data_IF_740057944102
#
_entry.id   IF_740057944102
#
_cell.length_a   1.000
_cell.length_b   1.000
_cell.length_c   1.000
_cell.angle_alpha   90.00
_cell.angle_beta   90.00
_cell.angle_gamma   90.00
#
_symmetry.space_group_name_H-M   'P 1'
#
loop_
_entity.id
_entity.type
_entity.pdbx_description
1 polymer ?
#
# COMPACT_ATOMS: atom_id res chain seq x y z
N UNK A 1 -8.28 16.45 -13.82
CA UNK A 1 -6.53 15.67 -13.18
C UNK A 1 -7.55 14.13 -13.06
N UNK A 2 -6.13 13.08 -13.92
CA UNK A 2 -6.62 11.51 -13.51
C UNK A 2 -5.71 11.77 -11.90
N UNK A 3 -6.26 10.97 -11.09
CA UNK A 3 -6.32 11.10 -9.36
C UNK A 3 -6.51 9.66 -9.63
N UNK A 4 -5.62 8.39 -9.39
CA UNK A 4 -5.87 6.98 -9.12
C UNK A 4 -5.21 6.14 -10.07
N UNK A 5 -5.11 4.61 -9.82
CA UNK A 5 -4.83 3.74 -10.68
C UNK A 5 -6.71 3.36 -11.23
N UNK A 6 -7.53 3.87 -10.91
CA UNK A 6 -8.87 3.71 -11.63
C UNK A 6 -9.59 5.17 -11.64
N UNK A 7 -10.81 5.59 -12.30
CA UNK A 7 -11.50 6.61 -12.66
C UNK A 7 -12.73 5.84 -12.41
N UNK A 8 -13.09 6.67 -11.87
CA UNK A 8 -15.29 6.43 -11.57
C UNK A 8 -15.92 7.00 -12.96
N UNK A 9 -16.35 6.34 -13.87
CA UNK A 9 -17.30 7.16 -15.35
C UNK A 9 -18.78 7.03 -14.86
N UNK A 10 -19.56 8.26 -14.89
CA UNK A 10 -20.84 8.17 -15.32
C UNK A 10 -21.03 7.87 -16.68
N UNK A 11 -22.00 6.94 -16.57
CA UNK A 11 -22.46 6.38 -18.50
C UNK A 11 -23.63 6.62 -18.20
N UNK A 12 -24.58 7.87 -19.22
CA UNK A 12 -25.82 8.09 -19.25
C UNK A 12 -26.17 8.03 -20.90
N UNK A 13 -26.42 6.94 -21.45
CA UNK A 13 -26.59 6.43 -22.91
C UNK A 13 -25.26 6.46 -23.15
N UNK A 14 -25.14 7.99 -24.54
CA UNK A 14 -24.09 8.21 -25.13
C UNK A 14 -23.23 9.11 -24.66
N UNK A 15 -23.38 9.65 -22.99
CA UNK A 15 -22.83 10.43 -22.77
C UNK A 15 -22.18 9.88 -21.64
N UNK A 16 -20.82 9.70 -21.44
CA UNK A 16 -19.78 9.69 -20.65
C UNK A 16 -19.55 10.66 -19.80
N UNK A 17 -18.97 10.59 -18.49
CA UNK A 17 -18.68 11.86 -17.29
C UNK A 17 -17.34 11.22 -16.27
N UNK A 18 -16.73 11.53 -16.48
CA UNK A 18 -15.62 11.29 -14.94
C UNK A 18 -16.50 12.21 -13.71
N UNK A 19 -16.38 10.99 -12.63
CA UNK A 19 -16.62 11.76 -11.44
C UNK A 19 -15.20 11.83 -11.05
N UNK A 20 -15.41 13.19 -10.19
CA UNK A 20 -14.28 14.31 -9.37
C UNK A 20 -14.14 12.75 -8.42
N UNK A 21 -12.80 12.64 -7.54
CA UNK A 21 -12.43 12.36 -5.82
C UNK A 21 -13.47 12.90 -4.66
N UNK A 22 -13.61 14.15 -4.94
CA UNK A 22 -14.72 14.88 -4.19
C UNK A 22 -16.36 14.57 -4.56
N UNK A 23 -16.80 14.15 -5.62
CA UNK A 23 -18.10 14.24 -6.00
C UNK A 23 -18.79 12.98 -5.23
N UNK A 24 -19.80 12.76 -4.94
CA UNK A 24 -20.88 11.88 -4.76
C UNK A 24 -21.82 11.09 -5.65
N UNK A 25 -21.12 9.51 -6.09
CA UNK A 25 -21.81 9.40 -6.97
C UNK A 25 -23.63 9.45 -6.91
N UNK A 26 -24.46 8.94 -5.50
CA UNK A 26 -25.31 8.95 -4.93
C UNK A 26 -26.20 10.56 -5.19
N UNK A 27 -25.39 11.54 -5.32
CA UNK A 27 -25.68 12.96 -5.54
C UNK A 27 -25.43 12.87 -7.49
N UNK A 28 -24.28 12.30 -8.15
CA UNK A 28 -24.73 12.65 -9.35
C UNK A 28 -25.93 12.04 -10.10
N UNK A 29 -26.28 10.76 -9.70
CA UNK A 29 -27.43 9.89 -9.91
C UNK A 29 -28.87 10.14 -9.84
N UNK A 30 -28.76 11.22 -8.43
CA UNK A 30 -30.04 12.29 -8.14
C UNK A 30 -30.25 13.46 -9.52
N UNK A 31 -29.67 13.76 -9.91
CA UNK A 31 -28.87 14.77 -10.86
C UNK A 31 -29.70 14.02 -12.13
N UNK A 32 -29.90 12.88 -12.14
CA UNK A 32 -30.48 12.54 -13.73
C UNK A 32 -31.79 12.35 -13.27
N UNK A 33 -32.69 12.63 -12.54
CA UNK A 33 -33.94 12.31 -12.30
C UNK A 33 -34.38 10.94 -12.81
N UNK A 34 -35.22 11.37 -13.86
CA UNK A 34 -36.26 9.91 -14.75
C UNK A 34 -35.13 9.17 -15.28
N UNK A 35 -34.03 9.45 -15.94
CA UNK A 35 -32.75 8.82 -15.94
C UNK A 35 -32.19 8.08 -15.54
N UNK A 36 -32.13 8.34 -14.01
CA UNK A 36 -31.23 7.36 -12.99
C UNK A 36 -30.85 6.15 -13.18
N UNK A 37 -32.09 5.39 -13.42
CA UNK A 37 -32.54 3.63 -14.06
C UNK A 37 -31.41 3.46 -15.44
N UNK A 38 -31.19 4.71 -16.00
CA UNK A 38 -30.35 4.36 -17.40
C UNK A 38 -28.78 5.09 -17.44
N UNK A 39 -28.40 5.23 -15.84
CA UNK A 39 -27.17 5.82 -15.35
C UNK A 39 -26.52 4.11 -14.78
N UNK A 40 -24.97 4.33 -15.71
CA UNK A 40 -23.90 3.26 -14.92
C UNK A 40 -22.73 3.91 -14.45
N UNK A 41 -22.15 3.21 -13.09
CA UNK A 41 -21.35 3.63 -12.81
C UNK A 41 -20.27 2.56 -13.06
N UNK A 42 -19.26 2.79 -13.95
CA UNK A 42 -18.01 2.03 -14.85
C UNK A 42 -16.99 2.67 -14.10
N UNK A 43 -16.09 1.54 -13.55
CA UNK A 43 -14.61 1.50 -12.52
C UNK A 43 -13.65 1.81 -13.96
N UNK A 44 -13.15 2.46 -14.78
CA UNK A 44 -12.37 2.05 -15.36
C UNK A 44 -10.70 2.42 -15.00
N UNK A 45 -10.01 1.51 -14.91
CA UNK A 45 -8.88 1.77 -14.72
C UNK A 45 -8.04 2.43 -15.83
N UNK A 46 -6.99 3.02 -15.04
CA UNK A 46 -6.37 4.31 -15.46
C UNK A 46 -4.87 3.48 -15.85
N UNK A 47 -4.54 2.92 -16.68
CA UNK A 47 -2.81 2.08 -17.11
C UNK A 47 -3.50 0.72 -17.97
N UNK A 48 -2.08 0.50 -18.04
CA UNK A 48 -2.02 -0.74 -19.28
C UNK A 48 -3.28 -2.01 -18.71
N UNK A 49 -3.46 -2.42 -19.55
CA UNK A 49 -4.47 -3.49 -19.21
C UNK A 49 -3.64 -4.41 -20.02
N UNK A 50 -3.79 -6.10 -19.14
CA UNK A 50 -3.09 -7.43 -19.60
C UNK A 50 -3.93 -7.90 -20.24
N UNK A 51 -4.88 -7.92 -20.71
CA UNK A 51 -5.93 -8.32 -21.58
C UNK A 51 -6.17 -8.10 -22.90
N UNK A 52 -5.33 -8.25 -23.98
CA UNK A 52 -5.47 -8.54 -25.17
C UNK A 52 -4.39 -8.95 -25.88
N UNK A 53 -4.21 -10.07 -26.48
CA UNK A 53 -3.42 -10.77 -27.75
C UNK A 53 -4.37 -11.51 -28.18
N UNK A 54 -4.38 -12.11 -28.92
CA UNK A 54 -5.55 -13.22 -29.76
C UNK A 54 -4.85 -14.41 -29.82
N UNK A 55 -5.87 -15.45 -29.63
CA UNK A 55 -5.56 -16.81 -29.65
C UNK A 55 -4.48 -17.83 -31.01
N UNK A 56 -3.37 -18.50 -30.70
CA UNK A 56 -3.39 -19.19 -31.92
C UNK A 56 -2.89 -20.04 -31.56
N UNK A 57 -3.47 -21.17 -31.06
CA UNK A 57 -2.91 -22.47 -31.43
C UNK A 57 -1.69 -23.28 -30.28
N UNK A 58 -2.72 -24.88 -29.90
CA UNK A 58 -2.38 -25.62 -27.97
C UNK A 58 -0.67 -26.46 -29.04
N UNK A 59 0.11 -26.63 -28.04
CA UNK A 59 0.49 -28.01 -27.58
C UNK A 59 1.65 -27.65 -26.51
N UNK A 60 1.63 -28.94 -26.06
CA UNK A 60 2.60 -29.24 -25.03
C UNK A 60 2.34 -28.60 -23.20
N UNK A 61 1.94 -29.33 -22.76
CA UNK A 61 1.80 -29.50 -21.31
C UNK A 61 2.91 -28.83 -20.35
N UNK A 62 2.56 -27.79 -19.73
CA UNK A 62 3.81 -27.46 -18.66
C UNK A 62 2.88 -26.54 -18.00
N UNK A 63 2.60 -26.47 -16.62
CA UNK A 63 1.74 -25.99 -15.60
C UNK A 63 2.87 -24.34 -15.89
N UNK A 64 2.54 -23.71 -16.70
CA UNK A 64 3.27 -22.49 -16.87
C UNK A 64 3.09 -21.29 -15.53
N UNK A 65 3.84 -21.28 -14.58
CA UNK A 65 4.10 -20.08 -13.09
C UNK A 65 3.67 -18.78 -14.23
N UNK A 66 2.74 -17.94 -13.51
CA UNK A 66 2.98 -16.74 -13.44
C UNK A 66 3.83 -15.46 -13.97
N UNK A 67 4.18 -15.38 -14.96
CA UNK A 67 5.75 -14.56 -15.71
C UNK A 67 5.09 -13.18 -15.32
N UNK A 68 5.84 -12.58 -14.39
CA UNK A 68 6.21 -11.00 -13.58
C UNK A 68 6.41 -10.42 -13.90
N UNK A 69 5.55 -9.19 -15.12
CA UNK A 69 5.48 -8.24 -15.58
C UNK A 69 6.69 -6.80 -14.80
N UNK A 70 7.17 -6.20 -15.57
CA UNK A 70 8.38 -5.28 -15.51
C UNK A 70 7.55 -4.25 -14.70
N UNK A 71 6.75 -4.30 -13.67
CA UNK A 71 6.43 -3.12 -12.88
C UNK A 71 5.51 -3.96 -11.65
N UNK A 72 6.24 -3.86 -10.70
CA UNK A 72 6.23 -4.42 -9.36
C UNK A 72 5.20 -3.64 -8.36
N UNK A 73 4.22 -4.32 -8.75
CA UNK A 73 2.59 -4.40 -7.91
C UNK A 73 2.81 -5.59 -6.87
N UNK A 74 3.74 -5.90 -5.80
CA UNK A 74 3.96 -7.04 -4.78
C UNK A 74 2.92 -7.20 -3.95
N UNK A 75 1.27 -6.77 -3.78
CA UNK A 75 0.68 -7.09 -2.53
C UNK A 75 -0.53 -8.35 -3.15
N UNK A 76 -0.25 -9.64 -2.33
CA UNK A 76 -1.28 -10.52 -2.48
C UNK A 76 -2.82 -9.48 -2.82
N UNK A 77 -3.50 -10.47 -4.02
CA UNK A 77 -4.74 -10.18 -4.30
C UNK A 77 -5.56 -10.96 -3.13
N UNK A 78 -6.05 -10.32 -2.03
CA UNK A 78 -7.24 -11.61 -1.65
C UNK A 78 -8.21 -11.76 -2.42
N UNK A 79 -8.46 -12.68 -2.19
CA UNK A 79 -10.43 -13.63 -2.66
C UNK A 79 -11.43 -12.58 -1.64
N UNK A 80 -12.08 -11.46 -2.23
CA UNK A 80 -13.16 -10.88 -1.51
C UNK A 80 -14.36 -11.88 -1.66
N UNK A 81 -14.61 -12.30 -0.30
CA UNK A 81 -15.66 -12.99 -0.04
C UNK A 81 -17.02 -12.82 -0.07
N UNK A 82 -18.14 -12.32 -0.81
CA UNK A 82 -19.27 -11.78 -1.40
C UNK A 82 -19.80 -11.75 0.12
N UNK A 83 -20.47 -10.42 0.16
CA UNK A 83 -21.27 -9.89 1.31
C UNK A 83 -22.20 -11.48 1.65
N UNK A 84 -22.36 -11.51 2.89
CA UNK A 84 -23.90 -11.42 4.07
C UNK A 84 -23.41 -10.21 5.13
N UNK A 85 -24.58 -9.19 5.43
CA UNK A 85 -24.69 -8.07 6.01
C UNK A 85 -24.41 -8.50 7.94
N UNK A 86 -24.00 -7.35 7.91
CA UNK A 86 -23.63 -7.50 9.31
C UNK A 86 -23.10 -6.08 9.72
N UNK A 87 -23.38 -5.50 10.63
CA UNK A 87 -23.20 -4.18 11.18
C UNK A 87 -21.79 -3.27 11.67
N UNK A 88 -21.05 -2.47 11.23
CA UNK A 88 -20.42 -1.65 11.50
C UNK A 88 -19.54 -2.01 12.97
N UNK A 89 -18.39 -2.63 13.02
CA UNK A 89 -17.73 -2.41 14.67
C UNK A 89 -17.20 -1.17 14.53
N UNK A 90 -17.30 -0.18 15.79
CA UNK A 90 -16.76 0.95 15.50
C UNK A 90 -15.04 0.32 16.35
N UNK A 91 -13.73 1.12 16.16
CA UNK A 91 -12.54 1.01 16.75
C UNK A 91 -12.49 1.15 18.11
N UNK A 92 -12.17 0.47 18.86
CA UNK A 92 -11.77 0.81 20.49
C UNK A 92 -10.80 1.60 20.68
N UNK A 93 -10.84 2.88 20.93
CA UNK A 93 -10.02 3.55 21.60
C UNK A 93 -9.80 3.52 22.67
N UNK A 94 -8.69 3.29 23.65
CA UNK A 94 -8.47 3.59 24.69
C UNK A 94 -7.79 2.30 25.89
N UNK A 95 -6.78 1.82 25.88
CA UNK A 95 -6.47 0.85 26.85
C UNK A 95 -6.67 1.59 28.14
N UNK A 96 -7.26 1.44 29.00
CA UNK A 96 -7.29 1.74 30.75
C UNK A 96 -6.73 0.58 31.23
N UNK A 97 -5.57 0.45 31.63
CA UNK A 97 -4.96 -0.35 32.37
C UNK A 97 -5.06 0.08 34.12
N UNK A 98 -5.69 -0.43 34.68
CA UNK A 98 -5.66 -0.30 35.85
C UNK A 98 -5.21 -1.66 36.64
N UNK A 99 -3.85 -1.18 37.41
CA UNK A 99 -2.95 -1.92 38.30
C UNK A 99 -4.04 -2.88 39.21
N UNK A 100 -4.53 -3.52 39.43
CA UNK A 100 -4.96 -4.16 40.70
C UNK A 100 -3.15 -4.83 41.43
N UNK A 101 -2.98 -3.74 42.05
CA UNK A 101 -2.09 -4.38 43.50
C UNK A 101 -2.85 -5.57 44.45
N UNK A 102 -2.44 -6.00 45.17
CA UNK A 102 -3.27 -6.76 46.18
C UNK A 102 -3.21 -6.09 47.39
N UNK A 103 -4.34 -6.05 47.93
CA UNK A 103 -4.89 -5.73 49.57
C UNK A 103 -6.00 -6.64 50.05
N UNK A 104 -5.33 -7.21 50.87
CA UNK A 104 -6.15 -8.05 51.91
C UNK A 104 -6.88 -6.80 52.94
N UNK A 105 -8.00 -7.69 53.52
CA UNK A 105 -8.24 -7.20 55.07
C UNK A 105 -9.58 -6.63 55.22
N UNK A 106 -10.50 -6.62 56.29
CA UNK A 106 -11.25 -6.02 56.52
C UNK A 106 -12.79 -6.14 55.86
N UNK A 107 -13.62 -7.22 56.45
CA UNK A 107 -14.35 -7.42 58.03
C UNK A 107 -14.92 -6.29 58.06
N UNK A 108 -16.53 -6.37 58.72
CA UNK A 108 -17.52 -5.39 59.17
C UNK A 108 -18.00 -4.42 58.87
N UNK A 109 -19.01 -3.46 58.36
CA UNK A 109 -20.17 -4.52 59.00
C UNK A 109 -21.35 -3.53 58.51
N UNK A 110 -22.58 -3.61 58.43
CA UNK A 110 -23.67 -3.08 59.19
C UNK A 110 -25.05 -4.00 59.03
N UNK A 111 -25.26 -3.94 60.44
CA UNK A 111 -25.99 -4.90 61.29
C UNK A 111 -27.54 -4.28 61.38
N UNK A 112 -28.51 -5.28 61.31
CA UNK A 112 -29.60 -4.86 62.13
C UNK A 112 -31.05 -5.19 61.12
N UNK A 113 -31.43 -6.20 61.36
CA UNK A 113 -32.95 -6.09 62.68
C UNK A 113 -33.66 -7.58 62.82
N UNK A 114 -32.76 -8.33 63.24
CA UNK A 114 -33.66 -9.71 63.89
C UNK A 114 -32.95 -10.32 65.00
N UNK A 115 -32.80 -9.27 65.99
CA UNK A 115 -32.61 -9.86 67.26
C UNK A 115 -33.43 -8.69 68.50
N UNK A 116 -34.81 -8.87 68.81
CA UNK A 116 -35.46 -8.46 69.66
C UNK A 116 -36.26 -8.94 69.92
N UNK A 117 -37.02 -9.73 70.37
CA UNK A 117 -38.39 -9.67 71.10
C UNK A 117 -37.84 -11.44 71.54
N UNK A 118 -36.95 -11.27 72.78
CA UNK A 118 -37.09 -12.36 73.95
C UNK A 118 -36.47 -11.52 75.42
N UNK A 119 -37.55 -11.09 76.21
CA UNK A 119 -37.90 -10.92 77.02
C UNK A 119 -36.58 -9.86 78.00
N UNK A 120 -37.67 -8.55 78.42
CA UNK A 120 -37.54 -7.79 79.70
C UNK A 120 -38.70 -7.29 80.31
N UNK A 121 -39.07 -7.50 81.52
CA UNK A 121 -39.65 -6.63 82.35
C UNK A 121 -40.70 -7.53 82.81
N UNK A 122 -40.69 -8.39 83.87
CA UNK A 122 -41.40 -8.71 84.98
C UNK A 122 -42.27 -7.08 85.34
N UNK A 123 -43.86 -7.07 85.11
CA UNK A 123 -44.60 -6.49 86.38
C UNK A 123 -45.28 -7.55 86.61
N UNK A 124 -45.28 -7.99 87.73
CA UNK A 124 -46.97 -9.06 88.81
C UNK A 124 -47.74 -7.80 88.47
N UNK A 125 -48.87 -8.49 88.06
CA UNK A 125 -50.12 -8.61 88.98
C UNK A 125 -51.32 -9.21 87.67
N UNK A 126 -51.97 -10.58 88.81
CA UNK A 126 -52.89 -10.87 88.27
C UNK A 126 -53.70 -11.04 86.53
N UNK A 127 -53.18 -11.86 86.30
CA UNK A 127 -54.08 -12.61 84.76
C UNK A 127 -54.02 -13.53 84.63
N UNK A 128 -54.19 -14.71 84.48
CA UNK A 128 -53.69 -16.30 83.80
C UNK A 128 -53.19 -16.13 82.50
N UNK A 129 -52.60 -17.10 82.31
CA UNK A 129 -51.38 -17.36 81.48
C UNK A 129 -53.16 -17.77 80.05
N UNK A 130 -53.70 -16.70 79.20
CA UNK A 130 -54.76 -17.25 78.57
C UNK A 130 -53.89 -17.90 77.45
N UNK A 131 -53.79 -19.14 77.47
CA UNK A 131 -53.61 -20.16 76.43
C UNK A 131 -54.31 -19.71 75.34
N UNK A 132 -53.25 -19.17 74.61
CA UNK A 132 -54.20 -19.42 73.13
C UNK A 132 -55.22 -19.82 72.76
N UNK A 133 -56.35 -19.53 72.36
CA UNK A 133 -57.42 -20.00 71.83
C UNK A 133 -56.84 -21.22 70.95
N UNK A 134 -57.73 -22.31 70.64
CA UNK A 134 -57.45 -23.57 69.98
C UNK A 134 -57.74 -22.70 68.59
N UNK A 135 -58.40 -21.62 68.33
CA UNK A 135 -58.81 -20.89 67.20
C UNK A 135 -57.46 -19.97 67.01
N UNK A 136 -57.04 -19.34 67.94
CA UNK A 136 -55.82 -18.09 67.71
C UNK A 136 -54.28 -19.09 67.42
N UNK A 137 -54.26 -20.36 67.71
CA UNK A 137 -53.54 -20.82 67.07
C UNK A 137 -53.69 -21.64 65.80
N UNK A 138 -54.65 -21.86 65.41
CA UNK A 138 -54.75 -22.32 64.00
C UNK A 138 -54.85 -21.01 62.83
N UNK A 139 -55.17 -19.81 63.54
CA UNK A 139 -54.91 -18.56 62.65
C UNK A 139 -53.25 -18.53 62.37
N UNK A 140 -52.41 -18.34 63.57
CA UNK A 140 -51.27 -18.28 63.27
C UNK A 140 -50.97 -18.76 62.21
N UNK A 141 -51.25 -20.62 62.79
CA UNK A 141 -50.48 -21.87 61.50
C UNK A 141 -51.15 -21.23 60.16
N UNK A 142 -52.07 -20.90 59.78
CA UNK A 142 -52.65 -20.56 58.75
C UNK A 142 -51.60 -19.84 57.89
N UNK A 143 -51.95 -18.48 58.71
CA UNK A 143 -50.63 -17.30 58.19
C UNK A 143 -49.43 -17.88 58.07
N UNK A 144 -48.97 -18.53 58.63
CA UNK A 144 -47.59 -19.10 58.42
C UNK A 144 -47.37 -20.12 57.69
N UNK A 145 -48.36 -20.76 57.17
CA UNK A 145 -48.37 -21.70 55.64
C UNK A 145 -48.16 -20.88 54.47
N UNK A 146 -49.49 -19.86 54.92
CA UNK A 146 -49.47 -18.69 53.26
C UNK A 146 -48.05 -18.05 53.37
N UNK A 147 -47.36 -17.43 54.47
CA UNK A 147 -45.76 -16.72 54.74
C UNK A 147 -44.75 -18.02 53.60
N UNK A 148 -45.11 -19.00 53.98
CA UNK A 148 -44.26 -20.21 53.69
C UNK A 148 -44.35 -20.13 52.28
N UNK A 149 -45.43 -20.69 51.67
CA UNK A 149 -45.89 -20.90 50.32
C UNK A 149 -45.41 -19.52 49.39
N UNK A 150 -45.93 -18.42 50.23
CA UNK A 150 -45.16 -16.93 49.28
C UNK A 150 -43.67 -17.00 49.39
N UNK A 151 -43.04 -17.71 50.33
CA UNK A 151 -41.65 -17.55 50.49
C UNK A 151 -41.20 -18.79 48.84
N UNK A 152 -41.58 -20.03 49.64
CA UNK A 152 -41.73 -21.00 48.25
C UNK A 152 -41.58 -20.21 46.67
N UNK A 153 -42.57 -19.65 46.89
CA UNK A 153 -42.98 -19.03 45.02
C UNK A 153 -41.89 -17.96 45.06
N UNK A 154 -41.19 -17.57 45.81
CA UNK A 154 -40.26 -16.42 45.49
C UNK A 154 -39.10 -17.26 45.30
N UNK A 155 -38.71 -17.47 46.36
CA UNK A 155 -37.57 -19.35 46.04
C UNK A 155 -37.18 -19.69 44.39
N UNK A 156 -38.53 -19.85 43.65
CA UNK A 156 -39.04 -20.30 42.80
C UNK A 156 -38.77 -19.48 41.71
N UNK A 157 -39.11 -18.25 41.53
CA UNK A 157 -38.48 -17.00 41.28
C UNK A 157 -37.17 -16.64 40.96
N UNK A 158 -36.58 -16.87 42.16
CA UNK A 158 -35.36 -16.48 42.47
C UNK A 158 -34.40 -17.71 41.70
N UNK A 159 -34.67 -19.01 41.55
CA UNK A 159 -34.07 -19.82 40.83
C UNK A 159 -34.44 -20.45 39.33
N UNK A 160 -35.51 -19.59 38.84
CA UNK A 160 -35.63 -19.34 37.57
C UNK A 160 -34.75 -18.22 36.67
N UNK A 161 -34.59 -16.94 37.59
CA UNK A 161 -33.76 -15.57 36.89
C UNK A 161 -32.49 -16.65 37.07
N UNK A 162 -31.94 -17.02 38.45
CA UNK A 162 -30.18 -17.21 38.30
C UNK A 162 -29.66 -18.34 37.39
N UNK A 163 -30.83 -19.29 36.69
CA UNK A 163 -31.16 -20.05 35.43
C UNK A 163 -31.08 -19.50 34.17
N UNK A 164 -31.61 -17.85 34.17
CA UNK A 164 -31.48 -17.56 33.02
C UNK A 164 -30.13 -16.81 32.77
N UNK A 165 -29.75 -16.52 34.20
CA UNK A 165 -28.21 -15.50 33.81
C UNK A 165 -27.44 -16.57 33.59
N UNK A 166 -26.83 -17.46 34.30
CA UNK A 166 -26.37 -18.64 34.06
C UNK A 166 -26.20 -18.74 32.26
N UNK A 167 -28.00 -18.87 31.62
CA UNK A 167 -27.68 -19.22 30.28
C UNK A 167 -27.19 -18.04 29.39
N UNK A 168 -27.44 -16.98 30.17
CA UNK A 168 -27.21 -15.61 29.03
C UNK A 168 -25.93 -15.48 29.02
N UNK A 169 -24.71 -15.43 30.67
CA UNK A 169 -23.92 -15.51 30.10
C UNK A 169 -22.97 -16.90 29.37
N UNK A 170 -23.35 -17.99 29.61
CA UNK A 170 -22.91 -19.13 28.80
C UNK A 170 -22.99 -18.88 27.20
N UNK A 171 -23.57 -18.49 26.77
CA UNK A 171 -24.34 -17.88 25.61
C UNK A 171 -23.59 -16.65 24.84
N UNK A 172 -23.51 -15.81 25.85
CA UNK A 172 -22.83 -14.67 25.57
C UNK A 172 -20.71 -14.99 25.46
N UNK A 173 -20.68 -16.07 26.26
CA UNK A 173 -19.05 -16.24 26.44
C UNK A 173 -18.96 -17.17 25.39
N UNK A 174 -19.58 -18.63 24.99
CA UNK A 174 -19.42 -19.19 23.88
C UNK A 174 -19.29 -18.80 22.64
N UNK A 175 -20.27 -17.46 22.05
CA UNK A 175 -19.97 -17.35 21.18
C UNK A 175 -18.84 -15.80 21.00
N UNK A 176 -18.10 -15.54 21.93
CA UNK A 176 -17.20 -14.41 22.62
C UNK A 176 -16.03 -15.67 21.84
N UNK A 177 -16.03 -16.87 23.02
CA UNK A 177 -14.67 -17.89 22.39
C UNK A 177 -14.67 -18.31 20.87
N UNK A 178 -15.62 -18.23 20.38
CA UNK A 178 -15.90 -19.30 19.02
C UNK A 178 -15.10 -17.96 17.50
N UNK A 179 -15.89 -16.49 18.29
CA UNK A 179 -15.23 -15.28 17.84
C UNK A 179 -13.43 -15.52 18.01
N UNK A 180 -12.89 -15.55 19.17
CA UNK A 180 -11.66 -15.47 19.17
C UNK A 180 -10.78 -16.74 19.07
N UNK A 181 -11.35 -17.71 18.61
CA UNK A 181 -11.06 -19.04 17.87
C UNK A 181 -10.56 -18.39 16.19
N UNK A 182 -11.62 -18.32 15.68
CA UNK A 182 -11.32 -17.69 14.29
C UNK A 182 -10.33 -16.43 14.05
N UNK A 183 -10.15 -15.61 14.72
CA UNK A 183 -9.20 -14.72 15.00
C UNK A 183 -7.93 -15.36 15.00
N UNK A 184 -7.76 -16.29 15.91
CA UNK A 184 -6.69 -16.82 16.78
C UNK A 184 -5.95 -17.71 15.28
N UNK A 185 -6.82 -18.44 14.27
CA UNK A 185 -6.82 -19.18 13.09
C UNK A 185 -6.20 -18.48 11.95
N UNK A 186 -6.53 -17.47 12.55
CA UNK A 186 -6.37 -16.13 11.28
C UNK A 186 -5.34 -15.42 11.38
N UNK A 187 -4.96 -15.02 12.77
CA UNK A 187 -3.69 -14.58 13.12
C UNK A 187 -2.60 -15.82 12.60
N UNK A 188 -2.78 -17.08 12.80
CA UNK A 188 -1.56 -18.17 12.61
C UNK A 188 -1.32 -17.94 11.08
N UNK A 189 -2.57 -17.80 10.42
CA UNK A 189 -2.11 -17.67 8.93
C UNK A 189 -1.51 -17.16 8.48
N UNK A 190 -1.79 -15.63 9.11
CA UNK A 190 -0.99 -14.78 8.62
C UNK A 190 0.74 -14.79 9.05
N UNK A 191 0.68 -14.95 10.37
CA UNK A 191 2.18 -15.53 10.78
C UNK A 191 2.75 -16.49 9.83
N UNK A 192 2.28 -17.59 9.66
CA UNK A 192 2.38 -18.39 8.73
C UNK A 192 3.33 -17.71 7.25
N UNK A 193 3.01 -16.39 6.88
CA UNK A 193 3.58 -16.14 5.93
C UNK A 193 4.96 -15.33 5.98
N UNK A 194 5.26 -14.88 7.60
CA UNK A 194 5.90 -14.10 7.73
C UNK A 194 7.14 -14.76 7.11
N UNK A 195 7.92 -15.83 7.23
CA UNK A 195 9.25 -16.59 6.33
C UNK A 195 9.09 -16.23 5.22
N UNK A 196 7.77 -16.51 4.93
CA UNK A 196 7.78 -15.93 3.11
C UNK A 196 8.17 -14.20 2.84
N UNK A 197 7.71 -13.68 3.91
CA UNK A 197 7.71 -11.91 3.09
C UNK A 197 8.85 -11.77 3.67
N UNK A 198 10.07 -12.28 4.82
CA UNK A 198 11.45 -12.12 5.22
C UNK A 198 11.89 -12.33 3.81
N UNK A 199 11.86 -13.94 2.74
CA UNK A 199 12.25 -13.96 2.05
C UNK A 199 12.22 -13.12 0.77
N UNK A 200 11.11 -12.83 0.51
CA UNK A 200 10.80 -11.42 -0.35
C UNK A 200 11.43 -9.94 -0.21
N UNK A 201 11.55 -9.53 1.19
CA UNK A 201 12.11 -8.68 1.36
C UNK A 201 13.81 -8.89 0.66
N UNK A 202 14.81 -9.92 1.48
CA UNK A 202 15.77 -10.39 1.39
C UNK A 202 16.19 -10.55 -0.21
N UNK A 203 15.28 -11.04 -1.17
CA UNK A 203 15.67 -10.89 -2.75
C UNK A 203 15.57 -9.60 -3.21
N UNK A 204 14.17 -8.63 -2.85
CA UNK A 204 14.53 -7.10 -2.79
C UNK A 204 15.68 -6.45 -2.57
N UNK A 205 16.21 -6.72 -1.72
CA UNK A 205 17.49 -5.94 -1.36
C UNK A 205 18.62 -6.31 -2.16
N UNK A 206 18.60 -7.44 -2.49
CA UNK A 206 19.84 -8.26 -3.73
C UNK A 206 19.43 -7.38 -5.02
N UNK A 207 18.08 -7.47 -5.18
CA UNK A 207 17.60 -7.03 -6.77
C UNK A 207 17.84 -5.53 -6.62
N UNK A 208 18.02 -4.59 -5.32
CA UNK A 208 18.15 -3.50 -5.30
C UNK A 208 19.52 -3.21 -5.54
N UNK A 209 20.32 -3.69 -4.94
CA UNK A 209 21.93 -3.78 -5.20
C UNK A 209 22.71 -4.07 -6.45
N UNK A 210 21.95 -5.07 -7.01
CA UNK A 210 22.43 -5.11 -8.15
C UNK A 210 21.86 -3.88 -9.07
N UNK A 211 21.00 -3.48 -9.07
CA UNK A 211 20.48 -2.52 -9.97
C UNK A 211 21.07 -1.15 -9.70
N UNK A 212 21.37 -0.59 -8.43
CA UNK A 212 22.68 -0.10 -7.86
C UNK A 212 24.12 -0.17 -8.40
N UNK A 213 24.75 -1.44 -8.46
CA UNK A 213 25.50 -1.62 -9.31
C UNK A 213 25.77 -1.57 -10.92
N UNK A 214 24.73 -1.65 -11.69
CA UNK A 214 24.50 -1.56 -12.68
C UNK A 214 24.36 0.13 -12.72
N UNK A 215 24.00 1.14 -12.41
CA UNK A 215 23.92 2.44 -12.14
C UNK A 215 25.28 3.31 -11.73
N UNK A 216 26.11 2.59 -10.83
CA UNK A 216 27.23 2.74 -10.49
C UNK A 216 28.04 2.72 -11.96
N UNK A 217 28.25 1.48 -12.75
CA UNK A 217 28.96 0.61 -13.79
C UNK A 217 28.68 1.71 -14.87
N UNK A 218 27.62 2.16 -15.10
CA UNK A 218 26.81 3.00 -15.93
C UNK A 218 27.58 4.53 -15.74
N UNK A 219 27.81 4.97 -14.60
CA UNK A 219 28.22 6.26 -14.33
C UNK A 219 29.62 6.06 -14.65
N UNK A 220 30.25 5.10 -14.02
CA UNK A 220 31.81 5.19 -14.50
C UNK A 220 32.07 5.02 -16.16
N UNK A 221 31.53 4.67 -17.12
CA UNK A 221 31.75 4.73 -18.43
C UNK A 221 31.01 5.49 -19.20
N UNK A 222 30.13 6.14 -18.59
CA UNK A 222 30.07 7.76 -19.35
C UNK A 222 30.97 8.65 -18.90
N UNK A 223 31.25 8.94 -17.70
CA UNK A 223 32.71 9.55 -17.26
C UNK A 223 33.91 9.11 -17.92
N UNK A 224 34.10 7.59 -18.44
CA UNK A 224 35.09 7.61 -19.33
C UNK A 224 35.03 7.83 -20.39
N UNK A 225 33.71 8.21 -21.27
CA UNK A 225 33.32 8.72 -22.85
C UNK A 225 33.49 9.86 -22.75
N UNK A 226 33.04 10.43 -21.33
CA UNK A 226 33.17 11.98 -21.19
C UNK A 226 34.92 12.31 -21.20
N UNK A 227 36.06 11.94 -20.48
CA UNK A 227 36.90 11.86 -20.79
C UNK A 227 37.45 11.70 -22.38
N UNK A 228 37.22 11.09 -22.53
CA UNK A 228 37.36 11.05 -24.10
C UNK A 228 37.33 11.50 -25.06
N UNK A 229 35.77 12.06 -25.12
CA UNK A 229 35.43 13.11 -25.65
C UNK A 229 36.29 14.55 -25.48
N UNK A 230 36.26 14.65 -24.31
CA UNK A 230 37.64 15.96 -23.84
C UNK A 230 38.90 15.76 -24.65
N UNK A 231 39.18 14.64 -24.26
CA UNK A 231 40.76 14.14 -24.86
C UNK A 231 41.16 14.37 -26.38
N UNK A 232 39.82 14.10 -27.13
CA UNK A 232 39.86 14.16 -28.95
C UNK A 232 39.59 15.91 -29.26
N UNK A 233 38.39 16.59 -28.27
CA UNK A 233 38.55 17.91 -28.40
C UNK A 233 39.52 18.59 -28.55
N UNK A 234 39.99 18.57 -26.90
CA UNK A 234 41.67 19.03 -27.20
C UNK A 234 42.67 18.74 -28.22
N UNK A 235 42.68 17.31 -28.97
CA UNK A 235 43.64 17.23 -30.05
C UNK A 235 42.92 17.70 -31.31
N UNK A 236 41.79 17.74 -31.37
CA UNK A 236 40.71 18.43 -32.65
C UNK A 236 41.14 19.56 -32.36
N UNK A 237 41.46 20.59 -31.33
CA UNK A 237 41.65 21.95 -31.15
C UNK A 237 43.10 22.39 -31.79
N UNK A 238 43.74 21.59 -31.09
CA UNK A 238 45.55 21.74 -31.68
C UNK A 238 45.88 21.30 -32.89
N UNK A 239 45.10 20.53 -33.57
CA UNK A 239 45.41 19.94 -34.99
C UNK A 239 44.71 21.22 -35.65
N UNK A 240 43.73 21.92 -35.45
CA UNK A 240 42.88 23.31 -36.22
C UNK A 240 43.71 24.58 -35.92
N UNK A 241 44.56 24.27 -35.10
CA UNK A 241 45.59 25.10 -34.87
C UNK A 241 46.87 25.37 -35.49
N UNK A 242 47.26 24.34 -35.77
CA UNK A 242 48.55 23.64 -36.71
C UNK A 242 48.08 24.18 -37.51
N UNK A 243 46.79 23.63 -38.32
CA UNK A 243 46.32 24.01 -39.98
C UNK A 243 46.27 25.72 -39.72
N UNK A 244 45.80 26.25 -39.04
CA UNK A 244 45.68 27.66 -39.36
C UNK A 244 47.46 28.47 -39.33
N UNK A 245 48.23 27.73 -38.41
CA UNK A 245 49.58 28.39 -38.35
C UNK A 245 50.25 28.09 -40.02
N UNK A 246 50.43 26.78 -40.14
CA UNK A 246 50.65 26.14 -41.60
C UNK A 246 50.12 27.13 -42.76
N UNK A 247 48.28 27.93 -42.65
CA UNK A 247 48.09 28.28 -43.57
C UNK A 247 48.95 29.69 -43.76
N UNK A 248 48.51 30.16 -42.68
CA UNK A 248 49.50 31.25 -42.12
C UNK A 248 50.67 31.70 -42.68
N UNK A 249 51.52 30.81 -42.70
CA UNK A 249 52.90 30.67 -43.12
C UNK A 249 53.15 30.23 -44.15
N UNK A 250 51.94 29.34 -45.13
CA UNK A 250 51.86 29.65 -46.10
C UNK A 250 52.15 30.47 -47.23
N UNK A 251 50.55 31.83 -46.00
CA UNK A 251 50.25 32.65 -46.88
C UNK A 251 51.69 33.91 -46.85
N UNK A 252 52.40 33.72 -46.06
CA UNK A 252 53.54 34.72 -45.86
C UNK A 252 54.52 34.13 -46.84
N UNK A 253 55.52 32.89 -46.75
CA UNK A 253 55.79 32.58 -48.14
C UNK A 253 55.56 32.97 -49.61
N UNK A 254 54.29 32.65 -49.59
CA UNK A 254 54.00 33.34 -51.07
C UNK A 254 53.67 34.54 -51.09
N UNK A 255 53.82 35.35 -49.86
CA UNK A 255 54.44 37.02 -50.19
C UNK A 255 55.96 37.40 -50.44
N UNK A 256 56.90 36.13 -49.84
CA UNK A 256 58.77 37.07 -49.71
C UNK A 256 58.85 35.70 -51.13
N UNK A 257 58.33 34.52 -51.67
CA UNK A 257 58.53 34.31 -52.78
C UNK A 257 58.24 35.53 -54.26
N UNK A 258 59.38 36.41 -54.61
CA UNK A 258 59.05 37.23 -55.54
C UNK A 258 59.34 36.15 -56.71
N UNK A 259 57.79 35.51 -56.89
CA UNK A 259 57.61 34.76 -58.23
C UNK A 259 58.16 35.37 -59.24
N UNK A 260 59.17 35.44 -60.48
CA UNK A 260 59.51 36.15 -61.35
C UNK A 260 58.15 36.55 -62.20
N UNK A 261 57.89 37.94 -62.61
CA UNK A 261 56.41 38.22 -63.24
C UNK A 261 56.01 36.83 -64.22
N UNK A 262 54.86 36.87 -64.68
CA UNK A 262 54.50 35.66 -65.40
C UNK A 262 54.86 36.35 -67.25
N UNK A 263 55.56 37.38 -67.20
CA UNK A 263 56.36 37.94 -68.28
C UNK A 263 57.90 37.43 -68.04
N UNK A 264 58.24 37.53 -67.16
CA UNK A 264 59.58 37.49 -67.34
C UNK A 264 59.84 35.81 -67.21
N UNK A 265 58.73 34.96 -66.89
CA UNK A 265 58.87 33.33 -67.44
C UNK A 265 58.68 32.95 -68.31
N UNK A 266 58.10 33.88 -69.05
CA UNK A 266 57.94 33.64 -70.40
C UNK A 266 58.58 34.31 -71.28
N UNK A 267 59.35 35.06 -71.01
CA UNK A 267 60.83 35.68 -71.67
C UNK A 267 61.84 34.72 -71.66
N UNK A 268 61.73 34.09 -70.46
CA UNK A 268 62.78 32.75 -70.05
C UNK A 268 62.73 31.77 -70.66
N UNK A 269 61.13 31.32 -70.89
CA UNK A 269 61.28 30.19 -72.02
C UNK A 269 61.44 30.42 -73.25
N UNK A 270 60.75 31.60 -73.68
CA UNK A 270 61.05 32.14 -74.74
C UNK A 270 62.88 31.78 -75.44
N UNK A 271 63.75 32.48 -74.43
CA UNK A 271 65.21 32.43 -74.71
C UNK A 271 65.61 30.66 -74.65
N UNK A 272 64.84 29.88 -73.83
CA UNK A 272 65.05 28.52 -73.34
C UNK A 272 65.36 28.11 -75.20
N UNK A 273 64.00 28.61 -75.32
CA UNK A 273 63.26 27.69 -76.75
C UNK A 273 64.20 28.39 -77.96
N UNK A 274 64.71 29.29 -77.81
CA UNK A 274 65.69 30.01 -79.19
C UNK A 274 67.03 29.32 -78.91
N UNK A 275 67.34 29.14 -77.60
CA UNK A 275 68.80 28.28 -77.30
C UNK A 275 68.97 27.18 -78.11
N UNK A 276 67.90 26.38 -77.63
CA UNK A 276 67.06 25.03 -78.49
C UNK A 276 67.15 24.81 -79.93
N UNK A 277 66.61 25.97 -80.14
CA UNK A 277 66.12 26.18 -81.78
C UNK A 277 68.16 26.24 -82.36
N UNK A 278 68.90 26.92 -81.42
CA UNK A 278 70.13 27.27 -81.76
C UNK A 278 71.03 25.92 -82.30
N UNK A 279 70.76 25.02 -80.91
CA UNK A 279 71.15 23.97 -80.51
C UNK A 279 71.18 22.79 -81.73
N UNK A 280 69.71 22.92 -82.04
CA UNK A 280 69.52 21.89 -82.92
C UNK A 280 69.85 22.38 -84.60
N UNK A 281 69.62 23.39 -84.53
CA UNK A 281 70.58 24.23 -86.21
C UNK A 281 71.91 23.98 -86.07
N UNK A 282 72.58 23.91 -85.07
CA UNK A 282 73.66 23.46 -84.72
C UNK A 282 74.12 22.04 -85.38
N UNK A 283 73.08 21.17 -84.22
CA UNK A 283 73.55 19.71 -84.71
C UNK A 283 73.18 19.45 -86.09
N UNK A 284 71.76 20.19 -86.85
CA UNK A 284 71.67 19.84 -88.51
C UNK A 284 72.50 20.22 -89.43
N UNK A 285 74.00 20.96 -88.88
CA UNK A 285 74.79 21.46 -89.49
C UNK A 285 76.11 20.36 -89.67
N UNK A 286 75.97 19.79 -88.43
CA UNK A 286 77.12 18.55 -88.33
C UNK A 286 76.88 17.39 -88.61
N UNK A 287 75.67 17.07 -89.22
CA UNK A 287 74.80 15.71 -90.22
C UNK A 287 75.18 16.08 -91.67
#
# INVERSE_FOLDING_TARGET
GQTGRYVLVQKLREKERQLLPLECPLESLAKCGQYANDVQFILRRTGPSMAERPSSSPLLGSPQAPERTFIRASLPIKPRLTSIDGPRSREPKKSMTFSLGPTGSSDLFTVSRWRHQTRDGLDLEGGGVVQPSKEELFRRVLQQQEQLHSLEAHGDTLEMDLRLWERSRLAGQENEILYLEQVVRRNETELGEEEFWQSELRLEKECERERQERVRSLRASLEEYTQRIYELSVRTEALQEEIQWEMAERAKRGKEISMPSPIELEDMATKMKRDLEAKVKQGTQLE
#
